data_IF_524011718111
#
_entry.id   IF_524011718111
#
_cell.length_a   1.000
_cell.length_b   1.000
_cell.length_c   1.000
_cell.angle_alpha   90.00
_cell.angle_beta   90.00
_cell.angle_gamma   90.00
#
_symmetry.space_group_name_H-M   'P 1'
#
loop_
_entity.id
_entity.type
_entity.pdbx_description
1 polymer ?
#
# COMPACT_ATOMS: atom_id res chain seq x y z
N UNK A 1 31.65 -33.40 8.01
CA UNK A 1 31.69 -33.15 9.31
C UNK A 1 30.73 -32.44 9.77
N UNK A 2 29.75 -32.59 11.24
CA UNK A 2 29.22 -31.85 11.89
C UNK A 2 28.97 -30.51 11.36
N UNK A 3 30.21 -29.46 11.45
CA UNK A 3 30.37 -28.42 11.04
C UNK A 3 30.05 -27.79 9.91
N UNK A 4 29.83 -29.03 8.65
CA UNK A 4 29.54 -28.73 7.13
C UNK A 4 28.27 -28.86 7.23
N UNK A 5 27.84 -29.81 7.90
CA UNK A 5 26.16 -30.37 8.22
C UNK A 5 25.40 -29.00 8.66
N UNK A 6 25.96 -28.58 9.86
CA UNK A 6 25.40 -27.10 10.53
C UNK A 6 25.53 -25.95 9.87
N UNK A 7 26.43 -25.88 9.27
CA UNK A 7 26.81 -24.90 8.09
C UNK A 7 25.88 -24.97 6.80
N UNK A 8 25.59 -26.33 6.17
CA UNK A 8 24.94 -25.96 5.33
C UNK A 8 23.24 -25.82 5.66
N UNK A 9 22.93 -26.53 6.68
CA UNK A 9 21.44 -26.23 7.05
C UNK A 9 21.19 -25.12 7.30
N UNK A 10 22.06 -24.22 8.35
CA UNK A 10 21.55 -22.88 9.01
C UNK A 10 21.93 -22.08 7.82
N UNK A 11 22.78 -21.98 7.44
CA UNK A 11 22.62 -20.94 6.01
C UNK A 11 21.57 -21.13 4.87
N UNK A 12 20.99 -22.01 4.47
CA UNK A 12 19.69 -21.95 3.88
C UNK A 12 18.63 -21.30 4.71
N UNK A 13 18.34 -21.43 5.99
CA UNK A 13 17.20 -20.66 6.23
C UNK A 13 17.62 -19.42 6.94
N UNK A 14 19.09 -18.95 7.04
CA UNK A 14 19.13 -17.48 7.10
C UNK A 14 18.98 -16.74 6.17
N UNK A 15 18.91 -17.36 4.53
CA UNK A 15 17.82 -16.06 3.65
C UNK A 15 16.34 -15.89 3.89
N UNK A 16 15.87 -17.64 4.65
CA UNK A 16 14.36 -16.69 5.14
C UNK A 16 13.93 -16.27 6.05
N UNK A 17 15.08 -15.93 7.17
CA UNK A 17 14.98 -14.69 8.16
C UNK A 17 15.51 -13.26 7.74
N UNK A 18 15.35 -13.11 6.29
CA UNK A 18 15.54 -11.80 6.08
C UNK A 18 14.53 -10.87 6.21
N UNK A 19 13.31 -11.65 5.65
CA UNK A 19 12.08 -11.13 5.24
C UNK A 19 11.38 -10.43 6.53
N UNK A 20 11.34 -11.39 8.18
CA UNK A 20 10.69 -10.42 8.81
C UNK A 20 11.85 -9.49 9.45
N UNK A 21 13.12 -9.53 9.24
CA UNK A 21 14.18 -8.50 9.63
C UNK A 21 13.50 -7.26 9.05
N UNK A 22 13.99 -7.52 7.57
CA UNK A 22 13.40 -6.01 7.53
C UNK A 22 12.31 -5.76 6.87
N UNK A 23 11.39 -6.89 7.52
CA UNK A 23 9.87 -6.16 7.71
C UNK A 23 10.05 -5.25 8.78
N UNK A 24 10.68 -5.46 9.95
CA UNK A 24 10.98 -4.92 11.01
C UNK A 24 11.97 -3.29 10.76
N UNK A 25 12.35 -3.37 10.05
CA UNK A 25 13.18 -2.39 9.55
C UNK A 25 12.08 -1.50 8.47
N UNK A 26 11.66 -1.99 7.76
CA UNK A 26 10.45 -1.04 7.30
C UNK A 26 9.42 -0.48 8.17
N UNK A 27 8.98 -1.20 9.04
CA UNK A 27 7.84 -0.75 10.15
C UNK A 27 8.25 0.83 10.59
N UNK A 28 9.85 1.29 10.78
CA UNK A 28 10.54 2.52 11.33
C UNK A 28 10.60 3.44 10.61
N UNK A 29 10.70 2.64 9.34
CA UNK A 29 10.60 4.03 8.10
C UNK A 29 10.18 5.14 7.93
N UNK A 30 8.52 5.17 7.85
CA UNK A 30 7.45 5.97 8.02
C UNK A 30 6.60 6.61 9.26
N UNK A 31 6.04 7.06 9.72
CA UNK A 31 4.75 7.38 10.20
C UNK A 31 3.63 6.58 9.75
N UNK A 32 3.54 5.33 9.77
CA UNK A 32 2.65 4.76 8.98
C UNK A 32 1.17 5.06 9.47
N UNK A 33 1.18 5.18 11.25
CA UNK A 33 -0.09 5.59 11.32
C UNK A 33 -0.63 7.16 11.40
N UNK A 34 0.28 8.10 11.00
CA UNK A 34 0.16 9.18 10.44
C UNK A 34 -0.10 9.14 9.31
N UNK A 35 0.46 8.84 8.28
CA UNK A 35 -0.29 8.42 7.14
C UNK A 35 -1.69 8.17 7.11
N UNK A 36 -1.73 6.87 7.43
CA UNK A 36 -3.78 6.52 7.57
C UNK A 36 -4.65 7.40 8.31
N UNK A 37 -4.01 7.90 9.19
CA UNK A 37 -4.61 8.86 9.82
C UNK A 37 -5.12 10.49 8.69
N UNK A 38 -4.18 10.89 7.92
CA UNK A 38 -4.11 11.92 6.91
C UNK A 38 -4.95 10.97 5.88
N UNK A 39 -4.91 10.17 5.64
CA UNK A 39 -5.95 9.14 4.06
C UNK A 39 -7.40 9.14 4.99
N UNK A 40 -7.59 8.62 6.39
CA UNK A 40 -8.81 8.50 6.92
C UNK A 40 -9.79 10.08 6.84
N UNK A 41 -8.92 11.40 6.97
CA UNK A 41 -9.73 12.42 7.11
C UNK A 41 -9.88 13.25 5.78
N UNK A 42 -9.56 12.37 4.86
CA UNK A 42 -10.01 13.18 3.27
C UNK A 42 -11.25 13.12 3.14
N UNK A 43 -12.11 14.15 2.57
CA UNK A 43 -13.54 13.50 2.63
C UNK A 43 -13.42 13.17 1.25
N UNK A 44 -13.87 11.95 1.52
CA UNK A 44 -14.11 11.21 -0.19
C UNK A 44 -15.50 11.14 -0.57
N UNK A 45 -16.68 12.24 -0.30
CA UNK A 45 -17.95 12.69 -0.78
C UNK A 45 -17.88 13.87 -1.50
N UNK A 46 -17.38 13.93 -2.00
CA UNK A 46 -17.16 15.24 -3.20
C UNK A 46 -18.01 15.23 -4.05
N UNK A 47 -18.53 16.25 -5.01
CA UNK A 47 -19.36 16.90 -5.98
C UNK A 47 -18.46 17.13 -7.46
N UNK A 48 -17.50 17.55 -7.06
CA UNK A 48 -16.39 17.49 -8.08
C UNK A 48 -15.16 17.48 -7.98
N UNK A 49 -14.28 16.55 -8.96
CA UNK A 49 -12.76 16.53 -8.37
C UNK A 49 -11.77 17.36 -9.33
N UNK A 50 -11.27 17.65 -8.11
CA UNK A 50 -9.98 18.70 -8.63
C UNK A 50 -8.85 18.23 -9.36
N UNK A 51 -8.31 18.42 -9.95
CA UNK A 51 -7.17 18.09 -11.25
C UNK A 51 -5.68 17.77 -10.25
N UNK A 52 -6.04 18.20 -8.33
CA UNK A 52 -4.76 18.06 -7.70
C UNK A 52 -5.43 16.68 -6.75
N UNK A 53 -3.70 15.85 -6.41
CA UNK A 53 -3.74 14.96 -5.58
C UNK A 53 -4.05 15.39 -3.90
N UNK A 54 -4.38 14.62 -2.81
CA UNK A 54 -4.46 15.04 -1.69
C UNK A 54 -3.11 15.05 -1.02
N UNK A 55 -2.79 16.17 -0.05
CA UNK A 55 -1.30 16.35 0.66
C UNK A 55 -0.43 14.72 1.27
N UNK A 56 -1.21 13.97 1.41
CA UNK A 56 -0.37 12.47 2.25
C UNK A 56 0.12 12.02 1.19
N UNK A 57 -0.07 12.08 -0.20
CA UNK A 57 0.83 11.61 -1.69
C UNK A 57 2.15 12.23 -1.53
N UNK A 58 1.90 13.40 -1.34
CA UNK A 58 3.42 14.39 -1.16
C UNK A 58 4.24 14.05 0.35
N UNK A 59 3.82 13.98 1.01
CA UNK A 59 4.32 13.34 2.43
C UNK A 59 4.79 12.44 2.41
N UNK A 60 4.06 11.21 1.89
CA UNK A 60 4.58 9.72 2.08
C UNK A 60 6.06 10.14 0.94
N UNK A 61 5.96 10.59 -0.78
CA UNK A 61 6.41 10.15 -1.95
C UNK A 61 8.10 10.89 -1.04
N UNK A 62 7.53 12.52 -0.66
CA UNK A 62 8.97 13.25 0.23
C UNK A 62 10.09 12.57 1.44
N UNK A 63 8.84 11.63 2.27
CA UNK A 63 9.35 10.44 2.77
C UNK A 63 10.38 9.88 2.92
N UNK A 64 10.10 9.37 1.49
CA UNK A 64 11.04 8.23 0.91
C UNK A 64 12.15 8.48 -0.14
N UNK A 65 11.47 9.49 -0.52
CA UNK A 65 12.63 10.27 -1.23
C UNK A 65 14.29 10.76 -0.30
N UNK A 66 13.56 11.14 1.17
CA UNK A 66 14.50 11.16 2.18
C UNK A 66 15.27 9.67 2.14
N UNK A 67 14.23 8.96 2.26
CA UNK A 67 15.22 7.64 2.97
C UNK A 67 15.90 6.67 1.95
N UNK A 68 15.48 6.77 0.73
CA UNK A 68 16.14 6.83 -0.71
C UNK A 68 17.48 7.53 -0.30
N UNK A 69 17.56 8.53 0.28
CA UNK A 69 18.49 9.56 -0.49
C UNK A 69 19.91 9.00 1.18
N UNK A 70 19.17 8.71 2.00
CA UNK A 70 20.16 7.88 2.96
C UNK A 70 20.51 6.89 2.78
N UNK A 71 19.85 6.11 2.37
CA UNK A 71 20.03 4.53 2.20
C UNK A 71 20.96 4.28 1.21
N UNK A 72 21.05 4.94 -0.08
CA UNK A 72 22.00 5.28 -1.26
C UNK A 72 23.35 5.93 -0.82
N UNK A 73 23.29 6.65 0.03
CA UNK A 73 24.21 7.03 0.76
C UNK A 73 25.44 6.22 1.77
N UNK A 74 24.41 5.14 2.52
CA UNK A 74 24.54 4.25 3.80
C UNK A 74 25.44 3.04 2.20
N UNK A 75 24.55 2.94 1.49
CA UNK A 75 25.31 1.70 0.10
C UNK A 75 26.44 2.33 -0.35
N UNK A 76 26.83 3.25 -0.76
CA UNK A 76 27.83 3.92 -1.37
C UNK A 76 29.17 4.42 -0.75
N UNK A 77 28.60 4.91 0.62
CA UNK A 77 30.09 5.86 1.31
C UNK A 77 30.37 5.34 2.68
N UNK A 78 29.36 3.97 3.16
CA UNK A 78 29.49 3.43 4.29
C UNK A 78 29.87 1.86 4.14
N UNK A 79 28.73 1.17 3.87
CA UNK A 79 29.24 -0.27 3.63
C UNK A 79 27.58 -0.56 2.26
N UNK A 80 28.54 -1.35 0.95
CA UNK A 80 27.73 -1.76 -0.09
C UNK A 80 26.88 -2.91 0.80
N UNK A 81 25.18 -2.43 0.19
CA UNK A 81 23.94 -3.48 0.54
C UNK A 81 24.53 -4.29 -0.12
N UNK A 82 24.07 -5.86 -0.04
CA UNK A 82 23.70 -6.46 -1.01
C UNK A 82 22.36 -6.16 -1.74
N UNK A 83 22.66 -5.97 -3.19
CA UNK A 83 20.97 -5.82 -3.94
C UNK A 83 19.88 -7.09 -3.57
N UNK A 84 19.97 -8.16 -3.06
CA UNK A 84 19.08 -8.70 -2.85
C UNK A 84 18.33 -8.59 -1.26
N UNK A 85 18.88 -7.48 -0.43
CA UNK A 85 18.85 -7.11 0.81
C UNK A 85 18.31 -5.79 0.48
N UNK A 86 18.31 -4.92 -0.88
CA UNK A 86 18.34 -3.62 -0.71
C UNK A 86 16.80 -3.46 -1.20
N UNK A 87 16.73 -4.70 -2.42
CA UNK A 87 15.27 -5.30 -3.21
C UNK A 87 14.18 -5.43 -2.17
N UNK A 88 14.47 -6.14 -1.11
CA UNK A 88 13.33 -6.83 0.04
C UNK A 88 13.35 -5.67 0.58
N UNK A 89 14.04 -4.66 0.97
CA UNK A 89 13.53 -3.62 2.10
C UNK A 89 12.69 -2.63 1.36
N UNK A 90 12.45 -2.53 0.15
CA UNK A 90 12.00 -1.43 -0.62
C UNK A 90 10.47 -1.85 -0.99
N UNK A 91 10.43 -3.60 -1.24
CA UNK A 91 9.64 -4.50 -1.40
C UNK A 91 8.63 -4.51 -0.30
N UNK A 92 8.99 -4.48 1.27
CA UNK A 92 8.03 -4.43 2.75
C UNK A 92 8.06 -3.18 2.70
N UNK A 93 8.65 -2.12 2.53
CA UNK A 93 8.20 -0.56 2.53
C UNK A 93 6.75 -0.71 1.47
N UNK A 94 7.10 -0.88 0.57
CA UNK A 94 5.92 -0.64 -0.75
C UNK A 94 4.40 -2.09 -0.11
N UNK A 95 5.18 -2.85 0.18
CA UNK A 95 3.79 -3.68 0.80
C UNK A 95 3.04 -2.81 2.08
N UNK A 96 4.06 -2.24 3.28
CA UNK A 96 3.28 -1.44 4.24
C UNK A 96 2.79 0.22 3.72
N UNK A 97 3.30 0.35 2.71
CA UNK A 97 2.44 1.59 2.01
C UNK A 97 0.86 1.14 1.51
N UNK A 98 1.25 0.28 0.65
CA UNK A 98 0.05 -0.12 0.49
C UNK A 98 -1.28 -0.62 0.86
N UNK A 99 -0.59 -1.25 1.94
CA UNK A 99 -1.63 -1.69 2.94
C UNK A 99 -1.92 -0.41 3.84
N UNK A 100 -1.34 0.46 4.16
CA UNK A 100 -1.78 1.91 4.73
C UNK A 100 -3.02 2.62 4.09
N UNK A 101 -2.67 2.53 2.91
CA UNK A 101 -3.20 3.29 1.97
C UNK A 101 -4.84 2.81 2.13
N UNK A 102 -4.79 1.49 1.91
CA UNK A 102 -6.49 0.45 2.13
C UNK A 102 -7.24 0.99 3.17
N UNK A 103 -6.14 1.04 4.50
CA UNK A 103 -6.70 1.56 5.73
C UNK A 103 -7.07 2.21 5.86
N UNK A 104 -6.78 3.40 5.46
CA UNK A 104 -7.01 4.79 4.84
C UNK A 104 -8.33 4.72 4.56
N UNK A 105 -8.41 4.37 3.30
CA UNK A 105 -9.19 4.05 2.18
C UNK A 105 -10.50 3.57 3.15
N UNK A 106 -10.07 2.23 3.84
CA UNK A 106 -11.02 1.33 4.55
C UNK A 106 -12.17 2.42 5.63
N UNK A 107 -11.36 3.73 6.23
CA UNK A 107 -12.14 3.98 7.46
C UNK A 107 -12.88 5.60 6.46
N UNK A 108 -13.62 5.36 5.46
CA UNK A 108 -14.27 6.52 4.57
C UNK A 108 -15.58 5.94 5.13
N UNK A 109 -16.79 6.81 5.45
CA UNK A 109 -18.15 6.21 5.66
C UNK A 109 -18.72 6.62 4.78
N UNK A 110 -17.93 7.58 3.69
CA UNK A 110 -18.93 7.53 2.56
C UNK A 110 -17.96 7.92 1.32
N UNK A 111 -18.36 7.44 0.14
CA UNK A 111 -17.41 7.96 -1.03
C UNK A 111 -18.24 7.96 -2.44
N UNK A 112 -18.33 9.35 -3.00
CA UNK A 112 -18.82 9.12 -3.91
C UNK A 112 -18.06 8.84 -5.05
N UNK A 113 -18.69 9.13 -6.68
CA UNK A 113 -17.92 8.25 -7.52
C UNK A 113 -16.69 9.43 -7.95
N UNK A 114 -16.53 10.79 -7.81
CA UNK A 114 -15.59 11.61 -7.89
C UNK A 114 -14.56 11.49 -6.76
N UNK A 115 -14.97 10.90 -5.91
CA UNK A 115 -14.14 10.63 -4.45
C UNK A 115 -13.41 9.25 -4.40
N UNK A 116 -14.09 8.66 -5.35
CA UNK A 116 -12.82 7.55 -5.85
C UNK A 116 -12.48 7.35 -7.00
N UNK A 117 -12.45 8.89 -7.92
CA UNK A 117 -11.64 8.76 -8.86
C UNK A 117 -9.99 9.89 -8.21
N UNK A 118 -10.56 10.43 -7.26
CA UNK A 118 -9.61 10.84 -6.22
C UNK A 118 -9.00 10.20 -6.01
N UNK A 119 -9.54 8.87 -5.07
CA UNK A 119 -8.28 7.79 -4.58
C UNK A 119 -7.55 7.52 -5.95
N UNK A 120 -8.54 6.94 -7.00
CA UNK A 120 -7.40 6.28 -8.12
C UNK A 120 -6.33 7.61 -8.64
N UNK A 121 -6.45 8.85 -8.35
CA UNK A 121 -5.63 9.98 -9.00
C UNK A 121 -4.70 10.20 -8.24
N UNK A 122 -4.67 10.17 -6.33
CA UNK A 122 -3.44 9.90 -5.48
C UNK A 122 -2.69 8.65 -5.63
N UNK A 123 -3.57 7.58 -6.45
CA UNK A 123 -2.47 6.32 -6.15
C UNK A 123 -2.06 6.40 -7.37
N UNK A 124 -2.01 6.63 -8.32
CA UNK A 124 -1.53 7.08 -9.81
C UNK A 124 -0.34 8.41 -9.53
N UNK A 125 -0.79 9.15 -9.28
CA UNK A 125 0.83 9.91 -8.78
C UNK A 125 1.40 9.68 -7.88
N UNK A 126 1.31 8.76 -6.84
CA UNK A 126 2.28 8.01 -5.87
C UNK A 126 3.05 6.90 -7.02
N UNK A 127 2.50 6.22 -7.54
CA UNK A 127 2.84 5.27 -8.22
C UNK A 127 3.78 6.18 -9.23
N UNK A 128 3.47 7.07 -10.03
CA UNK A 128 4.87 7.85 -10.94
C UNK A 128 5.55 8.10 -10.01
N UNK A 129 5.96 8.49 -8.63
CA UNK A 129 6.62 9.17 -7.76
C UNK A 129 7.26 7.96 -7.62
N UNK A 130 7.18 6.81 -7.05
CA UNK A 130 7.73 5.30 -6.51
C UNK A 130 8.61 4.91 -7.98
N UNK A 131 7.73 5.02 -9.15
CA UNK A 131 9.02 4.63 -10.34
C UNK A 131 10.05 5.25 -10.60
N UNK A 132 9.83 6.48 -9.81
CA UNK A 132 11.19 7.86 -9.88
C UNK A 132 12.62 7.03 -8.70
N UNK A 133 11.60 7.24 -7.63
CA UNK A 133 12.37 6.64 -6.62
C UNK A 133 13.50 5.54 -6.66
N UNK A 134 12.26 4.61 -7.05
CA UNK A 134 12.50 3.13 -6.87
C UNK A 134 12.60 2.46 -8.38
N UNK A 135 13.66 2.90 -8.86
CA UNK A 135 13.75 2.43 -10.78
C UNK A 135 14.45 0.86 -10.53
N UNK A 136 14.81 0.38 -9.93
CA UNK A 136 15.14 -0.99 -9.80
C UNK A 136 14.37 -2.11 -9.77
N UNK A 137 13.04 -2.01 -9.18
CA UNK A 137 11.72 -2.75 -8.70
C UNK A 137 10.83 -2.49 -9.86
N UNK A 138 10.99 -2.53 -11.17
CA UNK A 138 10.35 -2.50 -11.86
C UNK A 138 9.85 -3.50 -12.52
N UNK A 139 8.44 -3.95 -13.17
CA UNK A 139 7.30 -3.09 -12.32
C UNK A 139 6.89 -3.32 -10.53
N UNK A 140 6.37 -2.35 -10.22
CA UNK A 140 5.87 -2.24 -8.97
C UNK A 140 5.16 -3.08 -8.27
N UNK A 141 6.10 -4.12 -7.22
CA UNK A 141 5.46 -5.06 -6.64
C UNK A 141 3.95 -4.43 -6.31
N UNK A 142 2.99 -5.33 -5.53
CA UNK A 142 2.13 -5.32 -4.64
C UNK A 142 0.88 -4.37 -5.08
N UNK A 143 0.89 -3.34 -6.14
CA UNK A 143 0.26 -2.38 -6.03
C UNK A 143 -1.35 -2.37 -6.59
N UNK A 144 -1.46 -3.99 -7.25
CA UNK A 144 -2.93 -4.86 -7.03
C UNK A 144 -3.48 -4.69 -6.18
N UNK A 145 -2.74 -4.71 -5.11
CA UNK A 145 -3.21 -4.83 -3.54
C UNK A 145 -4.44 -3.16 -3.79
N UNK A 146 -4.06 -2.38 -3.82
CA UNK A 146 -4.71 -1.05 -4.13
C UNK A 146 -5.63 -1.09 -5.14
N UNK A 147 -4.80 -1.28 -6.47
CA UNK A 147 -5.83 -1.30 -7.68
C UNK A 147 -7.04 -1.84 -7.43
N UNK A 148 -7.01 -3.60 -6.88
CA UNK A 148 -8.06 -4.27 -6.24
C UNK A 148 -9.38 -3.79 -5.57
N UNK A 149 -8.91 -2.88 -4.25
CA UNK A 149 -9.61 -2.55 -3.44
C UNK A 149 -10.52 -1.34 -3.82
N UNK A 150 -9.96 -0.36 -4.86
CA UNK A 150 -10.44 0.74 -5.68
C UNK A 150 -11.95 0.32 -6.58
N UNK A 151 -10.90 -0.65 -7.06
CA UNK A 151 -11.89 -1.44 -8.26
C UNK A 151 -13.17 -1.79 -7.87
N UNK A 152 -12.97 -2.55 -6.30
CA UNK A 152 -14.23 -2.98 -6.08
C UNK A 152 -15.47 -2.34 -5.75
N UNK A 153 -15.29 -0.70 -5.85
CA UNK A 153 -16.51 0.58 -5.68
C UNK A 153 -17.30 0.19 -6.56
N UNK A 154 -16.72 -0.22 -7.76
CA UNK A 154 -17.15 -0.35 -9.16
C UNK A 154 -17.93 -1.36 -9.47
N UNK A 155 -17.93 -2.85 -8.35
CA UNK A 155 -18.83 -4.39 -8.87
C UNK A 155 -20.12 -3.97 -8.48
N UNK A 156 -20.70 -4.68 -9.34
CA UNK A 156 -22.38 -5.10 -9.12
C UNK A 156 -22.41 -5.35 -8.08
N UNK A 157 -23.70 -5.06 -7.37
CA UNK A 157 -24.10 -6.13 -5.86
C UNK A 157 -24.41 -6.82 -5.80
N UNK A 158 -24.82 -7.60 -6.78
CA UNK A 158 -24.67 -9.01 -6.89
C UNK A 158 -23.41 -9.57 -6.93
N UNK A 159 -22.23 -9.06 -7.04
CA UNK A 159 -20.96 -9.43 -7.34
C UNK A 159 -20.14 -8.96 -5.99
N UNK A 160 -20.36 -8.77 -4.93
CA UNK A 160 -19.92 -8.34 -3.78
C UNK A 160 -19.73 -9.43 -2.95
N UNK A 161 -20.87 -9.90 -2.53
CA UNK A 161 -20.36 -11.40 -1.62
C UNK A 161 -19.44 -12.35 -2.02
N UNK A 162 -19.19 -12.68 -3.08
CA UNK A 162 -18.43 -13.30 -4.34
C UNK A 162 -16.98 -12.56 -4.03
N UNK A 163 -16.89 -11.54 -4.15
CA UNK A 163 -15.47 -10.75 -4.10
C UNK A 163 -14.89 -10.47 -2.51
N UNK A 164 -16.05 -10.59 -1.51
CA UNK A 164 -15.68 -10.46 -0.33
C UNK A 164 -14.89 -11.88 0.33
N UNK A 165 -15.83 -13.32 -0.65
CA UNK A 165 -15.19 -13.92 -0.07
C UNK A 165 -13.73 -14.63 -0.72
N UNK A 166 -13.28 -14.00 -1.87
CA UNK A 166 -12.36 -14.87 -2.33
C UNK A 166 -11.08 -13.63 -2.15
N UNK A 167 -11.68 -11.95 -1.57
CA UNK A 167 -10.41 -11.58 -1.28
C UNK A 167 -9.98 -11.47 -0.03
N UNK A 168 -8.81 -12.47 0.75
CA UNK A 168 -8.95 -12.91 1.71
C UNK A 168 -7.60 -12.08 2.50
N UNK A 169 -7.24 -11.42 1.75
CA UNK A 169 -5.37 -10.70 1.82
C UNK A 169 -6.45 -9.24 2.47
N UNK A 170 -7.35 -8.90 2.23
CA UNK A 170 -7.93 -7.66 2.97
C UNK A 170 -8.47 -7.95 4.53
N UNK A 171 -8.52 -7.13 5.62
CA UNK A 171 -9.32 -7.29 6.86
C UNK A 171 -10.35 -7.41 6.60
N UNK A 172 -11.15 -7.85 7.56
CA UNK A 172 -12.30 -8.20 8.15
C UNK A 172 -13.12 -6.44 8.03
N UNK A 173 -12.74 -5.79 8.27
CA UNK A 173 -13.20 -4.18 8.76
C UNK A 173 -12.69 -3.50 6.96
N UNK A 174 -12.02 -3.78 6.36
CA UNK A 174 -11.96 -3.28 4.46
C UNK A 174 -12.78 -4.04 3.90
N UNK A 175 -13.28 -5.31 4.18
CA UNK A 175 -14.02 -5.33 3.34
C UNK A 175 -15.64 -5.01 3.47
N UNK A 176 -15.77 -5.46 4.93
CA UNK A 176 -17.24 -4.86 5.63
C UNK A 176 -17.43 -2.81 5.40
N UNK A 177 -16.50 -2.06 5.17
CA UNK A 177 -16.16 -0.98 4.48
C UNK A 177 -16.98 -0.88 3.17
N UNK A 178 -16.66 -1.48 2.49
CA UNK A 178 -17.16 -1.83 1.12
C UNK A 178 -18.53 -2.35 0.93
N UNK A 179 -18.47 -3.30 1.53
CA UNK A 179 -20.19 -4.27 1.58
C UNK A 179 -21.13 -2.59 1.93
N UNK A 180 -21.11 -2.10 2.90
CA UNK A 180 -21.50 -0.98 3.62
C UNK A 180 -21.70 0.01 2.52
N UNK A 181 -20.85 0.69 2.00
CA UNK A 181 -21.08 1.29 0.83
C UNK A 181 -21.95 1.20 -0.23
N UNK A 182 -21.74 -0.44 -0.49
CA UNK A 182 -22.56 -0.35 -1.81
C UNK A 182 -24.55 -0.49 -1.77
N UNK A 183 -24.27 -1.12 0.09
CA UNK A 183 -25.71 -1.06 0.39
C UNK A 183 -26.76 0.02 0.47
N UNK A 184 -25.61 1.27 0.72
CA UNK A 184 -26.12 2.45 0.97
C UNK A 184 -26.53 3.39 -0.58
N UNK A 185 -25.77 3.02 -2.01
CA UNK A 185 -26.17 2.93 -3.11
C UNK A 185 -27.03 2.99 -3.66
N UNK A 186 -26.95 1.29 -3.29
CA UNK A 186 -28.40 0.49 -3.75
C UNK A 186 -30.08 1.02 -2.91
N UNK A 187 -29.91 1.45 -2.07
CA UNK A 187 -30.84 1.77 -1.21
C UNK A 187 -31.60 3.36 -1.70
N UNK A 188 -30.63 4.39 -2.33
CA UNK A 188 -30.75 5.56 -2.65
C UNK A 188 -30.93 5.38 -4.00
N UNK A 189 -30.76 4.68 -5.01
CA UNK A 189 -31.18 4.19 -6.82
C UNK A 189 -32.69 4.03 -6.19
N UNK A 190 -33.26 3.19 -5.45
CA UNK A 190 -34.24 2.75 -5.34
C UNK A 190 -35.14 3.36 -4.83
N UNK A 191 -34.92 4.75 -4.56
CA UNK A 191 -35.84 5.72 -3.72
C UNK A 191 -35.71 7.02 -4.50
N UNK A 192 -35.38 7.19 -5.74
CA UNK A 192 -35.21 7.66 -7.15
C UNK A 192 -35.95 6.76 -8.20
#
# INVERSE_FOLDING_TARGET
>A
TFLTQFYSQTIQVTHELRIPIYHNVSANILDYMSIALMISKVNWDIGEILTQHNVYVDKLSNELQTFRNQFDHINEQLLPVPKAVYRTIWDQILDKIFYTMVEGYASAKKCSNEGRALMQLDFQQLLRRLERIIADLKPLPHKEFVENYIKAYYLPEQSIDQWVRDNTMYTIKQRMTLVTMMSHLSRKKRAQ
#
